data_IF_520062829921
#
_entry.id   IF_520062829921
#
_cell.length_a   1.000
_cell.length_b   1.000
_cell.length_c   1.000
_cell.angle_alpha   90.00
_cell.angle_beta   90.00
_cell.angle_gamma   90.00
#
_symmetry.space_group_name_H-M   'P 1'
#
loop_
_entity.id
_entity.type
_entity.pdbx_description
1 polymer ?
#
# COMPACT_ATOMS: atom_id res chain seq x y z
N UNK A 1 -40.36 -4.47 -18.70
CA UNK A 1 -39.73 -2.52 -17.93
C UNK A 1 -38.90 -2.43 -17.00
N UNK A 2 -37.99 -2.17 -17.26
CA UNK A 2 -36.43 -1.81 -16.56
C UNK A 2 -36.28 -2.45 -15.11
N UNK A 3 -35.26 -3.06 -14.91
CA UNK A 3 -34.41 -2.78 -13.94
C UNK A 3 -33.53 -3.65 -13.35
N UNK A 4 -32.79 -4.36 -14.02
CA UNK A 4 -31.70 -5.29 -13.57
C UNK A 4 -30.41 -4.34 -13.07
N UNK A 5 -30.49 -3.64 -12.32
CA UNK A 5 -29.27 -3.29 -11.58
C UNK A 5 -28.08 -3.64 -11.48
N UNK A 6 -27.15 -4.05 -11.89
CA UNK A 6 -25.81 -4.51 -12.14
C UNK A 6 -25.19 -4.92 -10.87
N UNK A 7 -25.29 -6.21 -10.76
CA UNK A 7 -24.93 -6.81 -9.16
C UNK A 7 -23.86 -7.21 -9.53
N UNK A 8 -22.87 -6.94 -10.66
CA UNK A 8 -21.46 -6.61 -11.12
C UNK A 8 -21.16 -6.14 -9.71
N UNK A 9 -20.23 -6.87 -8.79
CA UNK A 9 -18.71 -6.21 -8.04
C UNK A 9 -18.41 -5.15 -8.74
N UNK A 10 -17.77 -5.55 -9.63
CA UNK A 10 -17.11 -4.98 -10.82
C UNK A 10 -17.81 -3.87 -11.59
N UNK A 11 -17.58 -2.32 -10.94
CA UNK A 11 -18.17 -1.14 -11.62
C UNK A 11 -18.36 -0.69 -13.05
N UNK A 12 -19.41 -0.56 -13.83
CA UNK A 12 -18.71 -0.04 -15.00
C UNK A 12 -18.31 -1.23 -15.57
N UNK A 13 -18.21 -2.49 -15.45
CA UNK A 13 -17.25 -2.85 -16.60
C UNK A 13 -18.15 -4.70 -16.45
N UNK A 14 -18.08 -4.70 -18.44
CA UNK A 14 -19.11 -6.09 -18.59
C UNK A 14 -17.75 -7.07 -18.85
N UNK A 15 -17.57 -7.94 -18.81
CA UNK A 15 -16.71 -9.09 -19.12
C UNK A 15 -15.95 -9.84 -18.03
N UNK A 16 -16.32 -9.40 -16.72
CA UNK A 16 -15.54 -9.89 -15.35
C UNK A 16 -15.20 -11.52 -15.06
N UNK A 17 -16.03 -12.03 -16.00
CA UNK A 17 -16.23 -13.97 -16.12
C UNK A 17 -16.59 -14.06 -17.14
N UNK A 18 -15.84 -13.50 -18.76
CA UNK A 18 -15.44 -14.54 -19.36
C UNK A 18 -15.49 -15.69 -19.47
N UNK A 19 -16.15 -16.62 -20.17
CA UNK A 19 -16.27 -17.91 -20.21
C UNK A 19 -15.30 -18.33 -21.11
N UNK A 20 -14.70 -17.50 -22.22
CA UNK A 20 -13.43 -18.16 -22.76
C UNK A 20 -12.31 -17.76 -22.67
N UNK A 21 -11.96 -17.06 -21.70
CA UNK A 21 -10.67 -16.98 -21.34
C UNK A 21 -10.35 -15.76 -20.09
N UNK A 22 -9.57 -15.98 -19.07
CA UNK A 22 -8.99 -15.10 -18.07
C UNK A 22 -8.82 -13.98 -18.75
N UNK A 23 -7.73 -13.81 -20.02
CA UNK A 23 -7.55 -12.95 -20.41
C UNK A 23 -8.19 -11.82 -21.30
N UNK A 24 -9.34 -12.21 -21.49
CA UNK A 24 -11.10 -11.36 -22.29
C UNK A 24 -11.28 -10.25 -20.46
N UNK A 25 -10.84 -11.30 -18.95
CA UNK A 25 -11.85 -10.40 -18.39
C UNK A 25 -11.21 -9.04 -18.15
N UNK A 26 -12.43 -7.81 -17.57
CA UNK A 26 -12.08 -6.98 -17.83
C UNK A 26 -11.30 -6.28 -16.83
N UNK A 27 -10.05 -5.42 -16.59
CA UNK A 27 -9.07 -5.48 -15.53
C UNK A 27 -7.87 -6.68 -15.84
N UNK A 28 -7.64 -7.33 -16.46
CA UNK A 28 -6.84 -8.28 -16.55
C UNK A 28 -6.24 -8.43 -18.13
N UNK A 29 -4.75 -8.64 -18.01
CA UNK A 29 -4.35 -7.94 -19.06
C UNK A 29 -2.99 -9.49 -19.12
N UNK A 30 -2.89 -10.18 -20.52
CA UNK A 30 -2.14 -11.48 -20.61
C UNK A 30 -0.98 -10.92 -20.87
N UNK A 31 0.37 -11.55 -21.10
CA UNK A 31 1.50 -11.68 -21.91
C UNK A 31 1.03 -12.17 -23.39
N UNK A 32 1.94 -12.45 -24.15
CA UNK A 32 2.05 -13.22 -25.76
C UNK A 32 2.02 -14.99 -25.18
N UNK A 33 2.35 -15.02 -23.96
CA UNK A 33 2.38 -16.52 -24.12
C UNK A 33 0.55 -16.99 -23.17
N UNK A 34 -0.16 -16.26 -22.86
CA UNK A 34 -1.47 -16.27 -22.66
C UNK A 34 -1.39 -16.23 -21.01
N UNK A 35 -0.22 -15.80 -20.05
CA UNK A 35 -0.67 -15.72 -18.69
C UNK A 35 -0.88 -14.21 -18.24
N UNK A 36 -0.92 -14.58 -17.09
CA UNK A 36 -1.77 -13.25 -16.51
C UNK A 36 -0.46 -12.42 -16.40
N UNK A 37 -0.54 -10.70 -16.37
CA UNK A 37 0.84 -10.08 -16.19
C UNK A 37 0.21 -8.61 -15.62
N UNK A 38 -1.38 -8.12 -15.84
CA UNK A 38 -1.21 -7.44 -15.01
C UNK A 38 -3.36 -7.24 -14.69
N UNK A 39 -3.02 -7.41 -13.25
CA UNK A 39 -4.53 -7.08 -12.59
C UNK A 39 -4.94 -5.63 -11.96
N UNK A 40 -5.74 -4.96 -12.77
CA UNK A 40 -6.10 -3.93 -12.35
C UNK A 40 -8.01 -3.23 -11.94
N UNK A 41 -7.65 -3.84 -10.86
CA UNK A 41 -9.41 -4.25 -9.84
C UNK A 41 -9.50 -2.81 -9.54
N UNK A 42 -9.03 -1.64 -9.30
CA UNK A 42 -8.53 -0.36 -8.63
C UNK A 42 -10.29 0.10 -8.71
N UNK A 43 -11.16 0.81 -8.08
CA UNK A 43 -12.16 1.57 -7.73
C UNK A 43 -13.18 0.35 -7.86
N UNK A 44 -13.96 -0.39 -7.68
CA UNK A 44 -14.50 -1.77 -7.63
C UNK A 44 -15.55 -2.21 -6.65
N UNK A 45 -15.34 -1.32 -5.66
CA UNK A 45 -16.35 -1.59 -4.65
C UNK A 45 -16.13 -3.21 -3.47
N UNK A 46 -14.73 -3.75 -4.23
CA UNK A 46 -14.43 -5.19 -3.76
C UNK A 46 -14.26 -5.23 -2.20
N UNK A 47 -14.96 -6.27 -1.46
CA UNK A 47 -14.71 -6.48 -0.57
C UNK A 47 -14.55 -8.23 -0.19
N UNK A 48 -13.67 -8.49 0.52
CA UNK A 48 -13.14 -9.79 0.85
C UNK A 48 -11.76 -9.25 1.26
N UNK A 49 -11.34 -10.57 0.71
CA UNK A 49 -9.39 -11.14 0.87
C UNK A 49 -8.92 -11.16 -0.10
N UNK A 50 -7.68 -10.97 -0.57
CA UNK A 50 -6.67 -11.01 -1.70
C UNK A 50 -6.37 -12.34 -1.17
N UNK A 51 -6.86 -13.66 -2.39
CA UNK A 51 -6.56 -14.78 -2.07
C UNK A 51 -5.08 -15.42 -2.15
N UNK A 52 -4.48 -16.10 -1.42
CA UNK A 52 -2.81 -16.57 -1.61
C UNK A 52 -2.37 -17.38 -2.80
N UNK A 53 -3.46 -17.82 -3.59
CA UNK A 53 -3.52 -18.34 -4.90
C UNK A 53 -2.81 -17.45 -5.81
N UNK A 54 -3.34 -16.04 -5.69
CA UNK A 54 -2.71 -14.74 -6.34
C UNK A 54 -0.76 -14.91 -6.41
N UNK A 55 -0.36 -15.74 -5.76
CA UNK A 55 1.01 -16.31 -5.60
C UNK A 55 1.26 -16.93 -6.51
N UNK A 56 0.39 -17.63 -7.72
CA UNK A 56 0.71 -18.91 -8.19
C UNK A 56 1.47 -18.09 -9.88
N UNK A 57 0.67 -16.24 -9.58
CA UNK A 57 0.72 -15.96 -10.77
C UNK A 57 2.55 -15.33 -10.63
N UNK A 58 3.36 -16.42 -11.95
CA UNK A 58 4.65 -16.17 -11.75
C UNK A 58 5.10 -15.00 -12.83
N UNK A 59 4.34 -14.67 -13.70
CA UNK A 59 3.91 -13.31 -14.66
C UNK A 59 3.62 -12.08 -14.62
N UNK A 60 2.99 -12.11 -13.22
CA UNK A 60 2.25 -10.67 -12.85
C UNK A 60 3.52 -9.99 -12.40
N UNK A 61 3.40 -8.43 -13.17
CA UNK A 61 3.89 -7.43 -13.28
C UNK A 61 2.92 -6.44 -12.32
N UNK A 62 2.08 -6.48 -12.46
CA UNK A 62 1.10 -5.25 -11.90
C UNK A 62 -0.02 -6.18 -11.02
N UNK A 63 -0.03 -5.73 -9.81
CA UNK A 63 -0.91 -5.67 -9.01
C UNK A 63 -1.80 -4.58 -8.42
N UNK A 64 -2.99 -4.12 -8.94
CA UNK A 64 -3.95 -2.98 -8.79
C UNK A 64 -4.94 -3.24 -7.69
N UNK A 65 -5.04 -3.11 -6.88
CA UNK A 65 -6.69 -3.31 -6.27
C UNK A 65 -6.98 -1.86 -5.52
N UNK A 66 -6.53 -1.15 -5.70
CA UNK A 66 -7.00 0.44 -4.72
C UNK A 66 -8.06 0.78 -4.58
N UNK A 67 -8.45 1.26 -3.50
CA UNK A 67 -9.96 2.34 -3.29
C UNK A 67 -10.87 1.03 -3.74
N UNK A 68 -10.80 0.32 -3.12
CA UNK A 68 -11.99 -0.66 -2.07
C UNK A 68 -12.20 -1.15 -1.01
N UNK A 69 -13.00 -2.16 -0.51
CA UNK A 69 -13.03 -2.53 0.87
C UNK A 69 -12.60 -3.91 1.36
N UNK A 70 -11.64 -4.09 0.25
CA UNK A 70 -10.55 -5.45 0.78
C UNK A 70 -9.95 -4.97 2.26
N UNK A 71 -10.01 -6.57 2.87
CA UNK A 71 -9.45 -6.37 4.12
C UNK A 71 -8.70 -7.65 4.35
N UNK A 72 -8.19 -7.85 5.92
CA UNK A 72 -7.49 -9.19 6.35
C UNK A 72 -5.50 -9.01 5.85
N UNK A 73 -5.16 -9.92 6.06
CA UNK A 73 -3.30 -10.06 5.91
C UNK A 73 -3.51 -9.88 4.12
N UNK A 74 -2.36 -9.24 3.61
CA UNK A 74 -1.91 -9.29 2.37
C UNK A 74 -0.93 -10.66 2.31
N UNK A 75 -1.24 -11.42 1.37
CA UNK A 75 -0.59 -12.96 1.22
C UNK A 75 0.99 -12.71 1.04
N UNK A 76 1.69 -13.48 1.41
CA UNK A 76 3.46 -13.52 1.83
C UNK A 76 3.68 -13.87 0.31
N UNK A 77 3.10 -14.76 -0.03
CA UNK A 77 3.14 -15.57 -1.38
C UNK A 77 3.44 -14.56 -2.64
N UNK A 78 2.54 -13.55 -2.68
CA UNK A 78 2.51 -12.12 -3.55
C UNK A 78 4.19 -11.36 -3.30
N UNK A 79 5.06 -11.57 -1.96
CA UNK A 79 6.18 -11.63 -2.26
C UNK A 79 7.08 -12.11 -2.98
N UNK A 80 6.82 -13.13 -3.43
CA UNK A 80 7.49 -13.96 -4.12
C UNK A 80 7.73 -13.81 -5.89
N UNK A 81 6.66 -13.53 -6.28
CA UNK A 81 6.63 -12.58 -7.43
C UNK A 81 7.86 -11.89 -7.95
N UNK A 82 8.84 -11.97 -8.27
CA UNK A 82 9.99 -11.89 -9.02
C UNK A 82 10.11 -10.59 -10.26
N UNK A 83 8.69 -10.99 -11.20
CA UNK A 83 8.29 -9.96 -12.27
C UNK A 83 7.71 -8.78 -11.52
N UNK A 84 6.96 -8.85 -10.62
CA UNK A 84 6.46 -7.62 -10.09
C UNK A 84 6.89 -5.88 -10.36
N UNK A 85 6.24 -5.25 -10.82
CA UNK A 85 6.93 -3.87 -11.02
C UNK A 85 6.08 -2.93 -10.15
N UNK A 86 4.81 -3.45 -9.99
CA UNK A 86 3.90 -2.57 -9.19
C UNK A 86 2.78 -3.21 -8.01
N UNK A 87 3.07 -3.25 -6.83
CA UNK A 87 1.71 -3.08 -6.41
C UNK A 87 0.94 -2.03 -5.86
N UNK A 88 -0.25 -1.83 -6.29
CA UNK A 88 -0.80 -0.39 -5.70
C UNK A 88 -2.65 -1.13 -4.71
N UNK A 89 -2.34 -1.00 -3.09
CA UNK A 89 -3.01 -1.54 -2.69
C UNK A 89 -3.69 0.39 -2.06
N UNK A 90 -3.78 1.03 -2.01
CA UNK A 90 -3.99 2.62 -1.31
C UNK A 90 -5.77 2.42 -1.24
N UNK A 91 -5.59 2.69 -0.49
CA UNK A 91 -7.41 2.88 0.12
C UNK A 91 -8.10 1.27 0.31
N UNK A 92 -7.85 0.99 1.57
CA UNK A 92 -8.23 -0.35 1.73
C UNK A 92 -7.98 -0.60 3.13
N UNK A 93 -8.35 -1.76 3.88
CA UNK A 93 -8.17 -2.24 4.92
C UNK A 93 -7.60 -3.18 5.38
N UNK A 94 -6.35 -3.34 4.58
CA UNK A 94 -5.32 -4.67 4.09
C UNK A 94 -4.00 -4.00 5.21
N UNK A 95 -4.06 -5.36 6.34
CA UNK A 95 -3.10 -5.36 6.91
C UNK A 95 -1.71 -6.53 6.28
N UNK A 96 -0.68 -6.92 7.69
CA UNK A 96 0.10 -7.64 7.55
C UNK A 96 1.54 -7.04 7.60
N UNK A 97 3.11 -7.41 6.48
CA UNK A 97 3.87 -6.95 6.90
C UNK A 97 4.74 -7.32 5.81
N UNK A 98 5.83 -5.90 5.91
CA UNK A 98 6.65 -5.98 4.31
C UNK A 98 7.99 -7.19 4.70
N UNK A 99 8.16 -7.92 3.94
CA UNK A 99 9.37 -8.49 4.58
C UNK A 99 10.80 -8.03 4.68
N UNK A 100 11.63 -9.07 5.76
CA UNK A 100 12.23 -8.34 5.99
C UNK A 100 13.59 -8.23 4.68
N UNK A 101 13.29 -9.21 3.83
CA UNK A 101 13.85 -9.48 2.79
C UNK A 101 13.26 -8.95 1.14
N UNK A 102 13.59 -8.57 0.34
CA UNK A 102 13.10 -8.31 -0.92
C UNK A 102 14.11 -8.40 -1.93
N UNK A 103 15.35 -9.21 -1.98
CA UNK A 103 16.19 -8.57 -2.73
C UNK A 103 15.91 -9.22 -4.29
N UNK A 104 14.87 -10.30 -4.32
CA UNK A 104 14.17 -10.99 -5.28
C UNK A 104 13.24 -10.43 -6.41
N UNK A 105 12.33 -9.07 -5.66
CA UNK A 105 12.17 -8.27 -6.11
C UNK A 105 12.63 -6.63 -7.03
N UNK A 106 13.69 -7.87 -7.51
CA UNK A 106 14.65 -7.07 -8.67
C UNK A 106 13.99 -6.14 -9.41
N UNK A 107 12.60 -5.97 -9.97
CA UNK A 107 11.67 -5.22 -10.80
C UNK A 107 10.73 -4.08 -10.50
N UNK A 108 10.57 -3.90 -8.89
CA UNK A 108 9.61 -3.83 -8.26
C UNK A 108 10.02 -1.81 -8.50
N UNK A 109 9.11 -1.14 -9.04
CA UNK A 109 9.06 0.41 -9.35
C UNK A 109 8.27 0.88 -8.70
N UNK A 110 7.51 0.53 -7.56
CA UNK A 110 6.11 1.17 -7.31
C UNK A 110 5.49 0.29 -5.82
N UNK A 111 5.90 0.67 -4.98
CA UNK A 111 5.13 0.37 -3.58
C UNK A 111 3.89 0.88 -3.39
N UNK A 112 3.44 1.11 -3.35
CA UNK A 112 1.79 1.83 -2.56
C UNK A 112 0.92 1.58 -2.37
N UNK A 113 0.85 1.46 -0.69
CA UNK A 113 0.02 0.82 0.31
C UNK A 113 -0.82 2.00 1.40
N UNK A 114 -0.61 2.86 0.85
CA UNK A 114 -1.09 3.99 1.66
C UNK A 114 -2.49 3.89 1.91
N UNK A 115 -3.06 4.48 3.63
CA UNK A 115 -4.32 4.39 3.59
C UNK A 115 -4.89 2.96 3.94
N UNK A 116 -3.81 1.83 4.73
CA UNK A 116 -4.61 0.78 5.28
C UNK A 116 -4.09 0.54 6.38
N UNK A 117 -3.91 -1.13 7.00
CA UNK A 117 -3.63 -1.62 8.26
C UNK A 117 -2.02 -2.44 8.21
N UNK A 118 -1.05 -1.99 7.34
CA UNK A 118 0.09 -2.34 7.60
C UNK A 118 0.70 -2.48 8.70
N UNK A 119 1.56 -3.35 9.18
CA UNK A 119 2.05 -2.98 10.39
C UNK A 119 3.64 -3.69 10.55
N UNK A 120 4.66 -3.61 11.51
CA UNK A 120 6.05 -4.23 11.64
C UNK A 120 6.74 -2.93 11.43
N UNK A 121 8.24 -3.46 11.12
CA UNK A 121 9.48 -2.22 10.46
C UNK A 121 9.28 -2.68 8.94
N UNK A 122 9.67 -1.38 8.68
CA UNK A 122 9.94 -1.50 6.96
C UNK A 122 11.76 -1.88 6.88
N UNK A 123 12.04 -2.92 7.18
CA UNK A 123 13.25 -3.10 6.57
C UNK A 123 14.04 -3.75 5.62
N UNK A 124 12.95 -4.97 4.59
CA UNK A 124 13.11 -5.10 3.25
C UNK A 124 13.11 -4.09 1.73
N UNK A 125 12.69 -3.06 2.33
CA UNK A 125 12.28 -1.77 1.37
C UNK A 125 13.68 -1.04 0.66
N UNK A 126 14.94 -1.23 1.02
CA UNK A 126 16.53 -0.84 0.58
C UNK A 126 16.29 -1.82 -0.27
N UNK A 127 16.25 -3.45 -0.23
CA UNK A 127 16.56 -4.29 -1.86
C UNK A 127 16.17 -3.49 -3.15
N UNK A 128 15.06 -2.94 -3.22
CA UNK A 128 14.44 -2.72 -4.13
C UNK A 128 15.12 -1.55 -4.67
N UNK A 129 16.21 -1.87 -5.50
CA UNK A 129 17.20 -0.76 -6.14
C UNK A 129 16.56 -0.12 -7.72
N UNK A 130 15.76 -0.34 -7.78
CA UNK A 130 14.60 0.29 -8.89
C UNK A 130 13.40 0.86 -8.42
N UNK A 131 13.29 1.18 -7.05
CA UNK A 131 12.28 2.06 -6.51
C UNK A 131 12.24 3.28 -7.04
N UNK A 132 10.92 3.79 -7.77
CA UNK A 132 10.84 5.03 -8.17
C UNK A 132 9.57 5.45 -6.53
N UNK A 133 8.60 4.74 -6.20
CA UNK A 133 7.64 5.50 -5.34
C UNK A 133 7.43 4.75 -4.49
N UNK A 134 7.37 5.19 -3.48
CA UNK A 134 6.77 4.54 -2.19
C UNK A 134 6.14 4.98 -1.18
N UNK A 135 5.13 4.65 -0.73
CA UNK A 135 4.15 5.51 -0.39
C UNK A 135 3.42 4.35 0.63
N UNK A 136 3.60 4.81 2.24
CA UNK A 136 3.18 3.85 2.97
C UNK A 136 2.63 4.61 4.34
N UNK A 137 2.31 5.77 4.03
CA UNK A 137 1.87 7.19 4.97
C UNK A 137 0.88 6.26 5.08
N UNK A 138 -0.23 6.98 5.89
CA UNK A 138 -1.28 6.40 7.40
C UNK A 138 -1.90 4.63 7.39
N UNK A 139 -0.76 4.35 8.21
CA UNK A 139 -0.39 2.55 7.85
C UNK A 139 0.03 2.40 9.86
N UNK A 140 0.15 1.33 10.38
CA UNK A 140 0.54 0.88 11.50
C UNK A 140 2.25 0.85 11.25
N UNK A 141 3.13 1.13 10.80
CA UNK A 141 4.27 1.01 10.66
C UNK A 141 5.15 1.79 12.21
N UNK A 142 6.08 1.02 12.57
CA UNK A 142 6.56 1.01 13.67
C UNK A 142 8.21 0.63 13.90
N UNK A 143 9.17 1.58 14.61
CA UNK A 143 10.42 1.81 14.23
C UNK A 143 11.20 3.34 13.58
N UNK A 144 12.13 2.49 12.66
CA UNK A 144 13.02 3.81 12.00
C UNK A 144 12.34 3.50 10.64
N UNK A 145 12.84 4.79 9.84
CA UNK A 145 13.25 4.29 8.42
C UNK A 145 14.55 4.02 7.80
N UNK A 146 14.63 2.77 7.20
CA UNK A 146 16.34 2.45 7.14
C UNK A 146 16.81 3.11 6.05
N UNK A 147 18.25 3.36 6.40
CA UNK A 147 18.62 3.73 5.86
C UNK A 147 19.25 3.11 4.55
N UNK A 148 18.97 1.77 4.37
CA UNK A 148 19.14 1.49 3.30
C UNK A 148 18.37 1.78 2.09
N UNK A 149 17.14 2.55 2.33
CA UNK A 149 16.35 3.30 1.45
C UNK A 149 17.52 4.50 0.60
N UNK A 150 18.45 4.87 1.14
CA UNK A 150 19.07 5.37 0.42
C UNK A 150 19.86 4.59 -1.02
N UNK A 151 20.04 3.67 -1.27
CA UNK A 151 20.20 2.60 -1.87
C UNK A 151 19.28 2.36 -3.64
N UNK A 152 17.89 2.97 -3.33
CA UNK A 152 17.39 2.93 -4.43
C UNK A 152 17.58 4.46 -5.27
N UNK A 153 18.33 4.84 -5.79
CA UNK A 153 19.09 5.82 -6.47
C UNK A 153 17.86 6.65 -7.56
N UNK A 154 16.99 5.80 -8.13
CA UNK A 154 15.85 5.75 -8.58
C UNK A 154 14.68 6.58 -8.08
N UNK A 155 14.55 6.74 -6.86
CA UNK A 155 13.19 7.14 -5.98
C UNK A 155 13.44 8.39 -5.83
N UNK A 156 11.67 8.75 -6.53
CA UNK A 156 11.37 10.13 -6.89
C UNK A 156 10.38 10.85 -5.53
N UNK A 157 9.46 9.51 -5.22
CA UNK A 157 8.41 10.06 -4.22
C UNK A 157 8.95 9.48 -3.36
N UNK A 158 8.99 9.58 -1.50
CA UNK A 158 8.55 8.46 -0.70
C UNK A 158 7.97 9.35 0.50
N UNK A 159 7.42 8.68 1.05
CA UNK A 159 5.88 9.23 2.21
C UNK A 159 5.56 8.05 3.22
N UNK A 160 6.11 8.64 4.32
CA UNK A 160 6.24 7.84 5.85
C UNK A 160 5.09 8.39 6.57
N UNK A 161 4.03 9.24 6.59
CA UNK A 161 3.85 10.32 7.59
C UNK A 161 2.90 9.50 7.89
N UNK A 162 1.91 9.66 9.14
CA UNK A 162 0.96 9.26 9.47
C UNK A 162 0.87 7.41 10.28
N UNK A 163 2.31 7.31 10.28
CA UNK A 163 2.44 5.67 10.95
C UNK A 163 3.36 5.88 12.58
N UNK A 164 3.42 5.45 13.04
CA UNK A 164 4.09 4.80 14.37
C UNK A 164 5.58 5.04 13.97
N UNK A 165 6.35 5.97 13.32
CA UNK A 165 7.81 5.55 13.44
C UNK A 165 8.10 6.30 14.03
N UNK A 166 9.37 6.40 14.39
CA UNK A 166 10.61 7.69 15.55
C UNK A 166 12.05 7.20 14.73
N UNK A 167 12.55 8.18 15.10
CA UNK A 167 13.69 8.62 15.07
C UNK A 167 14.16 9.52 13.74
N UNK A 168 14.88 9.56 13.09
CA UNK A 168 15.31 10.64 11.73
C UNK A 168 15.18 9.92 10.87
N UNK A 169 15.06 11.08 9.58
CA UNK A 169 15.31 10.47 8.29
C UNK A 169 16.54 10.14 7.94
N UNK A 170 16.88 9.28 7.79
CA UNK A 170 18.33 8.94 7.07
C UNK A 170 18.81 10.21 5.90
N UNK A 171 20.17 10.18 6.22
CA UNK A 171 20.81 11.26 5.17
C UNK A 171 20.98 10.26 4.32
N UNK A 172 21.20 9.30 3.90
CA UNK A 172 21.32 8.98 2.61
C UNK A 172 20.48 9.15 2.07
N UNK A 173 18.95 9.27 2.16
CA UNK A 173 17.62 9.12 1.24
C UNK A 173 17.71 11.02 1.01
N UNK A 174 18.22 11.86 1.68
CA UNK A 174 18.06 13.04 1.07
C UNK A 174 19.16 13.42 0.06
N UNK A 175 20.01 12.66 -0.04
CA UNK A 175 20.93 12.82 -1.16
C UNK A 175 20.16 12.22 -2.64
N UNK A 176 19.20 11.60 -2.12
CA UNK A 176 18.20 11.41 -4.12
C UNK A 176 17.55 13.00 -4.34
N UNK A 177 17.39 12.85 -5.58
CA UNK A 177 16.53 13.95 -5.87
C UNK A 177 14.99 13.64 -6.30
N UNK A 178 14.75 13.64 -5.07
CA UNK A 178 13.05 13.65 -4.80
C UNK A 178 12.39 15.05 -4.94
N UNK A 179 11.47 14.45 -5.63
CA UNK A 179 9.94 15.27 -6.23
C UNK A 179 9.30 15.67 -4.72
N UNK A 180 8.97 14.62 -4.39
CA UNK A 180 8.48 14.63 -2.84
C UNK A 180 8.72 13.32 -1.74
N UNK A 181 9.20 14.06 -0.89
CA UNK A 181 10.04 13.69 0.26
C UNK A 181 8.68 13.66 1.90
N UNK A 182 8.27 12.58 2.32
CA UNK A 182 7.07 13.74 3.29
C UNK A 182 7.11 12.71 4.61
N UNK A 183 7.65 12.94 5.72
CA UNK A 183 7.42 12.54 7.24
C UNK A 183 6.37 13.08 7.91
N UNK A 184 6.16 12.43 9.28
CA UNK A 184 5.65 13.32 10.47
C UNK A 184 6.66 14.24 11.43
N UNK A 185 7.22 15.13 10.54
CA UNK A 185 8.27 16.11 10.79
C UNK A 185 8.13 17.07 11.45
N UNK A 186 7.12 17.42 11.83
CA UNK A 186 6.13 18.75 12.73
C UNK A 186 5.08 18.26 13.90
N UNK A 187 5.33 16.04 13.90
CA UNK A 187 4.15 16.30 14.94
C UNK A 187 5.31 16.50 16.31
N UNK A 188 4.61 16.90 17.34
CA UNK A 188 4.97 16.79 18.27
C UNK A 188 4.75 15.87 19.68
N UNK A 189 3.66 14.65 19.02
CA UNK A 189 3.69 13.53 19.80
C UNK A 189 5.26 12.52 19.60
N UNK A 190 4.64 10.96 21.21
CA UNK A 190 5.93 10.24 21.03
C UNK A 190 6.31 9.67 19.76
N UNK A 191 5.51 9.75 18.82
CA UNK A 191 6.03 9.07 17.33
C UNK A 191 6.31 10.21 16.58
N UNK A 192 7.28 11.35 16.71
CA UNK A 192 7.67 11.73 15.44
C UNK A 192 9.27 11.71 14.52
N UNK A 193 9.32 12.41 13.59
CA UNK A 193 10.41 11.75 12.83
C UNK A 193 10.68 12.84 12.77
N UNK A 194 12.31 13.35 12.31
CA UNK A 194 12.84 14.64 11.94
C UNK A 194 13.39 13.89 10.97
N UNK A 195 13.49 15.67 10.29
CA UNK A 195 13.58 15.54 9.07
C UNK A 195 14.37 16.87 8.65
N UNK A 196 15.30 16.79 8.11
CA UNK A 196 15.94 18.63 7.65
C UNK A 196 15.92 18.51 6.22
N UNK A 197 15.63 17.32 5.73
CA UNK A 197 15.56 17.57 3.95
C UNK A 197 13.92 17.23 3.23
N UNK A 198 12.64 17.00 4.43
CA UNK A 198 12.02 16.78 3.67
C UNK A 198 10.71 17.69 2.97
N UNK A 199 10.22 17.43 1.63
CA UNK A 199 10.04 18.77 0.95
C UNK A 199 8.51 18.87 1.50
N UNK A 200 7.71 18.05 2.36
CA UNK A 200 6.55 18.50 3.17
C UNK A 200 6.66 17.40 4.24
N UNK A 201 6.26 18.26 5.79
CA UNK A 201 5.83 17.89 6.86
C UNK A 201 4.17 17.64 7.19
N UNK A 202 3.63 16.63 6.83
CA UNK A 202 1.80 16.62 7.01
C UNK A 202 1.55 16.55 8.82
N UNK A 203 0.69 17.36 9.11
CA UNK A 203 0.23 17.29 10.21
C UNK A 203 -0.48 15.82 10.23
N UNK A 204 -0.48 15.07 11.09
CA UNK A 204 -1.79 13.96 11.16
C UNK A 204 -3.26 14.85 11.61
N UNK A 205 -4.06 14.26 10.76
CA UNK A 205 -5.48 14.91 10.35
C UNK A 205 -6.11 14.58 11.93
N UNK A 206 -5.53 13.77 12.21
CA UNK A 206 -6.47 13.55 13.79
C UNK A 206 -6.23 12.01 14.15
N UNK A 207 -5.35 11.99 15.17
CA UNK A 207 -4.93 10.48 16.01
C UNK A 207 -6.21 10.53 16.67
N UNK A 208 -6.59 9.06 16.68
CA UNK A 208 -7.89 9.51 18.03
C UNK A 208 -6.62 9.22 19.19
N UNK A 209 -6.59 10.28 20.32
CA UNK A 209 -6.09 10.33 21.54
C UNK A 209 -6.42 9.62 22.05
N UNK A 210 -5.14 8.52 21.92
CA UNK A 210 -5.21 7.26 23.07
C UNK A 210 -4.90 8.32 24.29
N UNK A 211 -5.53 8.48 25.21
CA UNK A 211 -4.98 8.95 26.79
C UNK A 211 -4.23 7.81 27.35
N UNK A 212 -3.41 8.29 27.37
CA UNK A 212 -2.55 7.30 28.73
C UNK A 212 -3.51 6.81 29.73
N UNK A 213 -3.86 5.70 29.91
CA UNK A 213 -4.48 5.06 30.96
C UNK A 213 -5.97 6.08 31.79
N UNK A 214 -6.83 5.99 31.61
CA UNK A 214 -8.50 5.85 32.71
C UNK A 214 -8.78 7.14 32.32
N UNK A 215 -9.97 6.27 31.58
CA UNK A 215 -12.05 6.68 32.06
C UNK A 215 -12.31 6.16 30.52
N UNK A 216 -13.42 5.39 31.15
CA UNK A 216 -14.45 4.66 30.16
C UNK A 216 -15.25 5.85 28.90
N UNK A 217 -14.62 5.57 27.46
CA UNK A 217 -15.60 5.84 26.38
C UNK A 217 -17.06 4.97 26.70
N UNK A 218 -17.57 5.58 27.12
CA UNK A 218 -19.34 5.41 27.06
C UNK A 218 -19.33 6.50 26.55
N UNK A 219 -20.21 7.16 25.35
CA UNK A 219 -21.04 8.46 24.81
C UNK A 219 -19.92 8.86 23.85
N UNK A 220 -19.95 8.24 22.71
CA UNK A 220 -20.05 8.65 21.26
C UNK A 220 -20.76 7.64 20.40
N UNK A 221 -22.05 7.27 20.35
CA UNK A 221 -22.88 6.19 19.61
C UNK A 221 -23.93 6.62 19.90
N UNK A 222 -24.55 8.04 19.26
CA UNK A 222 -25.66 8.49 19.42
C UNK A 222 -25.95 9.63 18.32
N UNK A 223 -25.13 9.36 16.91
CA UNK A 223 -25.62 10.29 16.15
C UNK A 223 -25.11 9.18 14.85
N UNK A 224 -26.22 8.43 14.55
CA UNK A 224 -26.59 7.48 13.04
C UNK A 224 -27.62 6.53 13.57
N UNK A 225 -28.79 7.06 14.14
CA UNK A 225 -29.96 5.57 14.21
C UNK A 225 -31.22 6.93 14.69
N UNK A 226 -32.03 7.02 14.02
CA UNK A 226 -33.36 7.83 13.48
C UNK A 226 -32.92 9.53 13.12
#
# INVERSE_FOLDING_TARGET
GSNRLDDSPFKGKSSYLSPVSECDWAGITCNTRGKVEDIRFEENNLNGFIPFELGQLRFLKVLNVARNFLHGSFPSQIWDLNMLETIRLDDNVIGGQIPDNLEHLSNMKRLIINNNTFSGTIRGVGDLTKLRSLELQNNNFIGSIPDSIGDARDIVSAKFHGNMLTGTVPLSICDNSFRVLTSDCRDESAFFVSCDCCTDCPVPISRPIVEPCGISVSDRFDQFLN
#
